data_IF_593456313378
#
_entry.id   IF_593456313378
#
_cell.length_a   1.000
_cell.length_b   1.000
_cell.length_c   1.000
_cell.angle_alpha   90.00
_cell.angle_beta   90.00
_cell.angle_gamma   90.00
#
_symmetry.space_group_name_H-M   'P 1'
#
loop_
_entity.id
_entity.type
_entity.pdbx_description
1 polymer ?
#
# COMPACT_ATOMS: atom_id res chain seq x y z
N UNK A 1 -28.05 -10.70 4.11
CA UNK A 1 -27.96 -9.10 3.28
C UNK A 1 -27.04 -8.96 2.38
N UNK A 2 -27.20 -8.55 1.17
CA UNK A 2 -26.51 -8.89 -0.02
C UNK A 2 -25.10 -8.00 0.08
N UNK A 3 -24.31 -8.86 0.27
CA UNK A 3 -22.90 -7.88 0.16
C UNK A 3 -23.02 -6.92 -1.07
N UNK A 4 -22.55 -5.52 -0.95
CA UNK A 4 -22.33 -4.59 -1.68
C UNK A 4 -20.98 -4.90 -2.43
N UNK A 5 -21.32 -5.57 -3.84
CA UNK A 5 -19.94 -5.61 -4.27
C UNK A 5 -19.04 -3.98 -4.69
N UNK A 6 -17.88 -3.98 -4.11
CA UNK A 6 -16.73 -2.83 -4.12
C UNK A 6 -16.71 -2.85 -5.49
N UNK A 7 -16.84 -1.64 -6.04
CA UNK A 7 -16.38 -1.19 -7.22
C UNK A 7 -15.55 -0.24 -7.31
N UNK A 8 -14.14 -0.39 -7.93
CA UNK A 8 -13.54 0.34 -7.77
C UNK A 8 -13.63 1.23 -8.82
N UNK A 9 -14.55 1.59 -9.49
CA UNK A 9 -15.03 3.22 -10.44
C UNK A 9 -15.58 3.76 -9.17
N UNK A 10 -16.05 3.18 -8.17
CA UNK A 10 -16.38 4.43 -7.37
C UNK A 10 -15.35 4.70 -6.09
N UNK A 11 -14.32 4.32 -6.11
CA UNK A 11 -13.45 4.77 -5.27
C UNK A 11 -13.09 6.45 -5.67
N UNK A 12 -12.36 7.29 -4.88
CA UNK A 12 -11.85 8.69 -4.95
C UNK A 12 -10.76 8.15 -5.98
N UNK A 13 -10.41 9.56 -7.13
CA UNK A 13 -9.76 9.40 -7.70
C UNK A 13 -8.15 10.39 -7.66
N UNK A 14 -6.94 9.79 -7.51
CA UNK A 14 -5.79 10.88 -7.14
C UNK A 14 -5.48 11.98 -8.76
N UNK A 15 -4.67 12.35 -8.84
CA UNK A 15 -4.48 13.88 -9.64
C UNK A 15 -4.35 13.60 -11.22
N UNK A 16 -4.03 11.94 -11.36
CA UNK A 16 -4.01 11.51 -12.65
C UNK A 16 -5.11 10.92 -13.08
N UNK A 17 -6.05 10.03 -12.14
CA UNK A 17 -6.99 9.98 -12.27
C UNK A 17 -6.96 8.15 -11.96
N UNK A 18 -6.44 7.93 -11.34
CA UNK A 18 -5.99 7.00 -11.26
C UNK A 18 -6.82 6.57 -9.54
N UNK A 19 -7.93 5.20 -9.81
CA UNK A 19 -8.63 5.35 -8.63
C UNK A 19 -7.66 4.60 -7.16
N UNK A 20 -8.19 5.11 -6.38
CA UNK A 20 -7.70 4.75 -4.55
C UNK A 20 -8.33 4.23 -3.50
N UNK A 21 -8.20 3.23 -2.34
CA UNK A 21 -8.58 3.32 -1.40
C UNK A 21 -7.59 2.88 -0.20
N UNK A 22 -8.68 3.11 0.58
CA UNK A 22 -7.61 2.47 2.27
C UNK A 22 -8.17 2.10 3.06
N UNK A 23 -7.81 1.10 3.87
CA UNK A 23 -8.13 0.57 5.15
C UNK A 23 -8.51 1.36 6.35
N UNK A 24 -7.52 1.95 6.70
CA UNK A 24 -8.03 2.87 8.32
C UNK A 24 -8.08 4.29 7.93
N UNK A 25 -8.31 5.13 8.62
CA UNK A 25 -7.96 6.86 8.96
C UNK A 25 -6.77 6.38 9.72
N UNK A 26 -5.91 7.64 9.52
CA UNK A 26 -4.83 7.47 10.31
C UNK A 26 -4.58 9.39 10.55
N UNK A 27 -4.50 9.25 12.26
CA UNK A 27 -4.32 10.55 12.59
C UNK A 27 -2.62 10.58 13.01
N UNK A 28 -2.39 12.02 12.03
CA UNK A 28 -0.65 11.97 12.48
C UNK A 28 0.10 12.44 13.43
N UNK A 29 1.22 12.76 14.36
CA UNK A 29 1.08 12.90 15.47
C UNK A 29 0.91 14.68 15.68
N UNK A 30 1.46 14.92 14.28
CA UNK A 30 0.63 16.97 14.32
C UNK A 30 -0.32 17.38 14.50
N UNK A 31 -1.50 16.28 14.79
CA UNK A 31 -2.92 16.44 15.13
C UNK A 31 -3.39 16.37 16.55
N UNK A 32 -2.38 16.23 17.44
CA UNK A 32 -2.41 16.04 18.54
C UNK A 32 -2.22 17.17 19.34
N UNK A 33 -2.31 18.72 18.89
CA UNK A 33 -2.59 19.67 19.89
C UNK A 33 -3.57 20.00 20.31
N UNK A 34 -4.79 19.57 20.17
CA UNK A 34 -6.29 20.17 20.08
C UNK A 34 -7.16 18.98 20.41
N UNK A 35 -7.01 17.37 20.25
CA UNK A 35 -7.96 16.25 20.94
C UNK A 35 -7.21 15.64 21.01
N UNK A 36 -8.00 14.22 22.19
CA UNK A 36 -7.87 12.81 22.52
C UNK A 36 -8.45 12.19 21.64
N UNK A 37 -7.69 11.10 21.13
CA UNK A 37 -7.88 10.20 20.30
C UNK A 37 -8.24 8.96 21.68
N UNK A 38 -9.11 8.72 20.81
CA UNK A 38 -10.10 7.15 21.71
C UNK A 38 -8.95 6.09 21.26
N UNK A 39 -9.46 4.89 22.19
CA UNK A 39 -8.87 3.58 21.97
C UNK A 39 -8.51 2.97 20.40
N UNK A 40 -9.86 3.36 19.86
CA UNK A 40 -9.45 2.74 18.31
C UNK A 40 -8.78 3.58 17.40
N UNK A 41 -8.86 5.23 17.44
CA UNK A 41 -7.72 5.78 16.60
C UNK A 41 -6.46 5.50 17.01
N UNK A 42 -5.91 4.93 18.24
CA UNK A 42 -5.04 4.48 18.91
C UNK A 42 -4.24 3.20 18.37
N UNK A 43 -5.66 2.34 18.45
CA UNK A 43 -5.38 1.10 17.41
C UNK A 43 -4.73 1.19 16.19
N UNK A 44 -5.75 2.04 15.10
CA UNK A 44 -5.25 2.33 13.93
C UNK A 44 -4.23 2.97 13.87
N UNK A 45 -3.65 3.77 14.61
CA UNK A 45 -2.26 4.23 14.64
C UNK A 45 -1.50 3.59 14.49
N UNK A 46 -1.36 2.84 15.61
CA UNK A 46 0.39 2.15 16.13
C UNK A 46 -0.11 0.57 14.92
N UNK A 47 -1.27 0.32 14.28
CA UNK A 47 -1.05 -0.51 13.61
C UNK A 47 -0.11 -0.01 12.12
N UNK A 48 -0.48 1.27 11.56
CA UNK A 48 0.11 2.39 10.83
C UNK A 48 1.40 2.47 10.91
N UNK A 49 1.90 2.91 12.23
CA UNK A 49 3.28 3.47 12.81
C UNK A 49 4.23 1.79 13.41
N UNK A 50 3.76 0.87 13.52
CA UNK A 50 4.25 -0.30 13.74
C UNK A 50 4.63 -1.06 12.10
N UNK A 51 3.62 -1.46 11.37
CA UNK A 51 3.42 -1.43 9.93
C UNK A 51 5.17 -0.65 9.54
N UNK A 52 4.85 0.32 9.16
CA UNK A 52 6.07 1.21 9.16
C UNK A 52 7.84 0.85 9.58
N UNK A 53 7.51 0.74 11.16
CA UNK A 53 8.65 0.19 11.63
C UNK A 53 9.83 0.84 11.64
N UNK A 54 9.87 2.53 11.35
CA UNK A 54 10.39 3.42 11.73
C UNK A 54 10.42 4.09 13.03
N UNK A 55 9.64 3.79 14.05
CA UNK A 55 9.90 4.36 14.52
C UNK A 55 10.84 3.38 15.87
N UNK A 56 11.43 4.77 16.87
CA UNK A 56 12.14 4.05 18.17
C UNK A 56 11.87 3.00 19.12
N UNK A 57 10.10 3.43 19.17
CA UNK A 57 9.26 2.89 20.11
C UNK A 57 8.91 1.69 19.45
N UNK A 58 9.11 1.57 18.19
CA UNK A 58 8.64 0.21 17.35
C UNK A 58 9.21 -0.97 17.80
N UNK A 59 8.99 -1.73 18.62
CA UNK A 59 9.45 -3.30 19.05
C UNK A 59 9.67 -4.13 18.03
N UNK A 60 10.72 -5.11 17.87
CA UNK A 60 10.50 -6.28 16.77
C UNK A 60 9.01 -6.86 16.93
N UNK A 61 8.80 -7.23 18.00
CA UNK A 61 7.04 -8.02 18.49
C UNK A 61 6.30 -7.35 17.61
N UNK A 62 6.18 -5.97 17.89
CA UNK A 62 5.17 -5.16 18.10
C UNK A 62 4.66 -4.93 16.29
N UNK A 63 6.21 -4.88 15.22
CA UNK A 63 6.29 -4.74 13.90
C UNK A 63 5.65 -5.58 12.72
N UNK A 64 6.32 -7.08 13.69
CA UNK A 64 5.68 -8.33 13.66
C UNK A 64 4.16 -9.07 13.62
N UNK A 65 3.54 -8.26 14.45
CA UNK A 65 2.05 -8.32 14.43
C UNK A 65 1.55 -7.34 13.61
N UNK A 66 1.91 -5.84 14.06
CA UNK A 66 1.34 -5.35 12.89
C UNK A 66 1.35 -5.84 11.26
N UNK A 67 2.63 -6.26 10.63
CA UNK A 67 2.64 -6.98 9.41
C UNK A 67 1.80 -8.12 9.35
N UNK A 68 1.50 -8.74 10.68
CA UNK A 68 0.71 -10.01 10.05
C UNK A 68 -0.74 -9.44 10.13
N UNK A 69 -0.66 -8.08 10.82
CA UNK A 69 -2.49 -8.12 10.88
C UNK A 69 -2.53 -7.12 9.84
N UNK A 70 -1.64 -6.71 8.82
CA UNK A 70 -1.68 -6.21 7.82
C UNK A 70 -2.25 -7.08 6.31
N UNK A 71 -1.11 -8.19 6.41
CA UNK A 71 -1.79 -9.18 6.25
C UNK A 71 -3.11 -9.94 5.84
N UNK A 72 -4.00 -10.02 6.83
CA UNK A 72 -4.97 -10.33 6.92
C UNK A 72 -6.10 -9.35 6.15
N UNK A 73 -5.83 -8.40 6.94
CA UNK A 73 -6.96 -6.89 6.28
C UNK A 73 -6.53 -6.99 5.03
N UNK A 74 -5.53 -6.53 4.16
CA UNK A 74 -5.25 -6.51 2.70
C UNK A 74 -5.54 -7.49 2.22
N UNK A 75 -5.57 -9.29 2.37
CA UNK A 75 -6.00 -10.53 2.02
C UNK A 75 -7.27 -10.76 1.43
N UNK A 76 -7.86 -10.16 2.48
CA UNK A 76 -9.59 -9.61 2.79
C UNK A 76 -9.75 -9.02 2.15
N UNK A 77 -9.42 -7.82 2.24
CA UNK A 77 -9.87 -6.76 1.12
C UNK A 77 -10.17 -7.08 -0.33
N UNK A 78 -8.78 -7.64 -0.75
CA UNK A 78 -8.45 -8.18 -2.45
C UNK A 78 -9.34 -8.80 -2.49
N UNK A 79 -9.50 -9.80 -2.15
CA UNK A 79 -10.45 -11.15 -2.12
C UNK A 79 -11.94 -10.54 -2.25
N UNK A 80 -12.46 -9.60 -1.48
CA UNK A 80 -13.91 -8.98 -1.26
C UNK A 80 -13.89 -8.31 -2.72
N UNK A 81 -12.77 -7.57 -2.78
CA UNK A 81 -13.00 -6.34 -4.23
C UNK A 81 -12.91 -7.07 -5.37
N UNK A 82 -12.11 -8.25 -5.67
CA UNK A 82 -12.05 -8.85 -6.73
C UNK A 82 -12.73 -10.39 -6.62
N UNK A 83 -13.56 -10.99 -5.68
CA UNK A 83 -14.16 -11.67 -5.99
C UNK A 83 -15.35 -12.07 -7.14
N UNK A 84 -15.30 -12.85 -8.00
CA UNK A 84 -15.87 -13.21 -8.78
C UNK A 84 -17.17 -13.34 -8.49
N UNK A 85 -18.53 -12.30 -8.98
CA UNK A 85 -19.87 -12.79 -8.93
C UNK A 85 -19.83 -14.10 -9.81
N UNK A 86 -20.65 -14.92 -9.24
CA UNK A 86 -21.25 -16.04 -10.13
C UNK A 86 -22.07 -15.31 -10.90
N UNK A 87 -21.88 -15.34 -12.79
CA UNK A 87 -22.28 -14.91 -13.29
C UNK A 87 -22.25 -14.28 -14.46
N UNK A 88 -21.04 -13.05 -13.95
CA UNK A 88 -20.81 -11.84 -14.50
C UNK A 88 -19.62 -12.89 -15.68
N UNK A 89 -20.71 -12.84 -16.75
CA UNK A 89 -19.66 -13.08 -17.89
C UNK A 89 -18.88 -12.22 -18.31
N UNK A 90 -18.48 -10.98 -17.98
CA UNK A 90 -17.60 -9.84 -18.36
C UNK A 90 -16.63 -10.03 -18.10
N UNK A 91 -15.25 -10.11 -18.04
CA UNK A 91 -13.64 -9.60 -18.09
C UNK A 91 -13.45 -8.88 -16.80
N UNK A 92 -13.64 -9.44 -15.35
CA UNK A 92 -12.51 -8.76 -14.44
C UNK A 92 -11.62 -9.64 -14.32
N UNK A 93 -10.00 -9.14 -14.29
CA UNK A 93 -8.69 -9.79 -14.12
C UNK A 93 -9.28 -10.43 -12.68
N UNK A 94 -9.29 -12.16 -12.76
CA UNK A 94 -8.90 -13.10 -11.44
C UNK A 94 -7.77 -12.31 -10.81
N UNK A 95 -7.89 -12.22 -9.32
CA UNK A 95 -6.71 -12.27 -8.71
C UNK A 95 -5.28 -12.69 -9.21
N UNK A 96 -5.54 -13.95 -9.53
CA UNK A 96 -4.48 -14.77 -10.30
C UNK A 96 -3.47 -13.93 -11.70
N UNK A 97 -4.02 -12.70 -12.12
CA UNK A 97 -4.11 -12.06 -13.44
C UNK A 97 -3.20 -10.59 -12.96
N UNK A 98 -3.34 -10.22 -11.66
CA UNK A 98 -2.89 -9.31 -10.72
C UNK A 98 -1.50 -9.36 -10.63
N UNK A 99 -0.58 -8.09 -10.30
CA UNK A 99 0.26 -8.35 -10.13
C UNK A 99 0.34 -7.07 -8.79
N UNK A 100 0.41 -7.55 -7.57
CA UNK A 100 1.09 -7.05 -6.29
C UNK A 100 1.96 -6.10 -6.56
N UNK A 101 2.12 -4.96 -6.18
CA UNK A 101 3.00 -3.53 -6.17
C UNK A 101 3.27 -2.87 -5.14
N UNK A 102 3.82 -3.19 -4.39
CA UNK A 102 3.95 -2.64 -2.77
C UNK A 102 4.86 -1.27 -3.62
N UNK A 103 4.90 0.30 -2.96
CA UNK A 103 5.70 1.04 -3.25
C UNK A 103 7.02 1.11 -2.54
N UNK A 104 8.18 0.55 -3.28
CA UNK A 104 9.20 1.22 -2.38
C UNK A 104 9.53 2.36 -1.39
N UNK A 105 10.24 1.62 -0.20
CA UNK A 105 10.64 2.68 0.83
C UNK A 105 11.78 3.62 0.13
N UNK A 106 12.42 5.14 1.32
CA UNK A 106 13.22 5.28 0.48
C UNK A 106 15.15 4.49 0.45
N UNK A 107 14.69 3.86 1.31
CA UNK A 107 15.82 3.02 1.30
C UNK A 107 15.51 1.09 0.89
N UNK A 108 16.63 0.17 0.86
CA UNK A 108 16.48 -1.09 0.97
C UNK A 108 16.26 -1.98 1.94
N UNK A 109 16.71 -1.21 2.60
CA UNK A 109 16.61 -1.59 4.12
C UNK A 109 14.83 -1.38 5.38
N UNK A 110 14.12 -0.03 4.45
CA UNK A 110 12.84 0.35 5.06
C UNK A 110 11.63 -0.56 4.04
N UNK A 111 12.63 -1.14 2.75
CA UNK A 111 11.33 -1.88 1.82
C UNK A 111 11.37 -3.14 2.12
N UNK A 112 12.61 -3.81 3.11
CA UNK A 112 12.42 -5.24 2.99
C UNK A 112 11.80 -5.43 4.33
N UNK A 113 11.99 -4.84 5.78
CA UNK A 113 11.69 -4.53 6.80
C UNK A 113 9.81 -4.70 6.47
N UNK A 114 9.31 -3.68 5.38
CA UNK A 114 8.29 -3.45 5.42
C UNK A 114 7.34 -4.69 4.47
N UNK A 115 7.82 -4.83 3.46
CA UNK A 115 7.12 -5.20 2.54
C UNK A 115 7.97 -6.63 1.68
N UNK A 116 8.95 -7.30 2.46
CA UNK A 116 8.85 -8.56 2.18
C UNK A 116 8.01 -10.15 2.28
N UNK A 117 7.73 -10.07 3.55
CA UNK A 117 6.99 -10.57 4.29
C UNK A 117 5.65 -10.69 4.10
N UNK A 118 5.39 -9.56 4.34
CA UNK A 118 3.96 -8.31 3.81
C UNK A 118 3.66 -9.07 2.25
N UNK A 119 4.24 -8.78 1.42
CA UNK A 119 4.16 -9.16 -0.26
C UNK A 119 4.16 -10.33 -0.37
N UNK A 120 4.99 -11.22 -0.12
CA UNK A 120 5.07 -13.17 -0.08
C UNK A 120 3.70 -13.38 0.65
N UNK A 121 3.09 -13.13 1.62
CA UNK A 121 2.22 -13.85 2.55
C UNK A 121 0.96 -13.14 1.76
N UNK A 122 0.63 -11.97 1.17
CA UNK A 122 -0.57 -11.45 1.05
C UNK A 122 -0.86 -12.22 -0.59
N UNK A 123 0.24 -12.42 -1.73
CA UNK A 123 0.59 -13.00 -2.62
C UNK A 123 0.10 -14.66 -2.57
N UNK A 124 0.50 -14.73 -1.53
CA UNK A 124 0.19 -16.80 -1.28
C UNK A 124 -1.10 -16.64 -1.15
N UNK A 125 -1.45 -15.63 -0.01
CA UNK A 125 -3.28 -15.77 0.09
C UNK A 125 -4.02 -15.21 -0.88
N UNK A 126 -3.66 -14.26 -1.66
CA UNK A 126 -4.57 -14.22 -2.94
C UNK A 126 -4.16 -14.61 -4.54
N UNK A 127 -3.56 -15.50 -4.59
CA UNK A 127 -2.79 -15.84 -5.77
C UNK A 127 -2.41 -14.97 -6.32
N UNK A 128 -2.06 -13.68 -6.21
CA UNK A 128 -1.84 -12.65 -7.56
C UNK A 128 -0.10 -12.38 -7.45
N UNK A 129 0.31 -11.89 -8.21
CA UNK A 129 2.18 -12.35 -8.60
C UNK A 129 2.47 -11.20 -7.75
N UNK A 130 3.85 -11.50 -7.37
CA UNK A 130 4.21 -10.70 -6.98
C UNK A 130 5.82 -9.98 -7.21
N UNK A 131 5.39 -8.86 -7.12
CA UNK A 131 6.42 -7.49 -7.90
C UNK A 131 8.03 -7.63 -6.52
N UNK A 132 7.60 -8.07 -5.97
CA UNK A 132 9.24 -7.89 -4.93
C UNK A 132 10.32 -8.14 -5.42
N UNK A 133 10.42 -8.91 -6.15
CA UNK A 133 12.07 -9.45 -6.42
C UNK A 133 11.75 -7.92 -7.55
N UNK A 134 11.10 -7.47 -8.84
CA UNK A 134 11.58 -6.68 -9.59
C UNK A 134 12.14 -5.51 -9.27
N UNK A 135 12.53 -5.09 -8.18
CA UNK A 135 13.15 -3.90 -7.69
C UNK A 135 13.89 -4.55 -6.84
N UNK A 136 15.27 -3.78 -7.34
CA UNK A 136 16.80 -3.48 -6.60
C UNK A 136 17.41 -2.21 -6.59
N UNK A 137 18.29 -2.27 -5.82
CA UNK A 137 18.80 -1.04 -5.01
C UNK A 137 20.20 -0.76 -5.17
N UNK A 138 20.89 0.17 -5.87
CA UNK A 138 22.47 0.38 -5.52
C UNK A 138 22.22 1.24 -4.72
N UNK A 139 23.59 1.54 -3.45
CA UNK A 139 23.65 2.08 -2.30
C UNK A 139 25.30 2.55 -2.96
N UNK A 140 24.81 4.00 -3.34
CA UNK A 140 26.13 5.15 -3.29
C UNK A 140 26.13 5.89 -2.39
N UNK A 141 27.66 7.18 -2.18
CA UNK A 141 27.82 7.90 -1.38
C UNK A 141 27.62 9.25 -1.69
N UNK A 142 26.75 10.40 -0.91
CA UNK A 142 26.76 11.19 -1.79
C UNK A 142 27.82 11.92 -1.56
N UNK A 143 27.44 13.76 -1.66
CA UNK A 143 29.05 14.40 -1.10
C UNK A 143 29.45 15.25 -0.09
N UNK A 144 28.34 14.60 0.72
CA UNK A 144 28.78 14.89 2.58
C UNK A 144 29.03 13.03 2.97
N UNK A 145 29.34 12.61 2.04
CA UNK A 145 29.62 11.12 2.37
C UNK A 145 28.45 9.65 3.25
N UNK A 146 27.53 10.45 2.97
CA UNK A 146 25.56 9.64 3.51
C UNK A 146 25.78 9.02 2.45
N UNK A 147 25.10 7.75 2.62
CA UNK A 147 24.44 6.45 2.12
C UNK A 147 23.10 6.78 1.31
N UNK A 148 22.88 6.44 0.36
CA UNK A 148 21.99 6.79 -0.48
C UNK A 148 21.55 5.84 -1.68
N UNK A 149 20.30 5.51 -1.46
CA UNK A 149 20.11 4.32 -2.21
C UNK A 149 19.34 4.77 -3.58
N UNK A 150 19.40 4.49 -4.54
CA UNK A 150 19.05 4.48 -5.99
C UNK A 150 17.92 3.05 -6.44
N UNK A 151 17.09 3.19 -6.53
CA UNK A 151 15.37 2.20 -7.04
C UNK A 151 15.67 2.25 -8.19
N UNK A 152 16.03 1.11 -8.75
CA UNK A 152 15.69 0.16 -10.36
C UNK A 152 14.74 -0.45 -10.32
N UNK A 153 13.79 -0.67 -11.87
CA UNK A 153 13.05 -1.58 -12.02
C UNK A 153 13.82 -2.17 -12.92
N UNK A 154 12.92 -3.87 -12.79
CA UNK A 154 13.25 -4.69 -13.75
C UNK A 154 12.02 -4.38 -14.83
N UNK A 155 12.42 -3.28 -15.96
CA UNK A 155 11.38 -2.60 -16.49
C UNK A 155 10.42 -4.36 -17.74
N UNK A 156 11.48 -5.10 -17.99
CA UNK A 156 10.83 -6.18 -18.85
C UNK A 156 9.62 -7.30 -17.73
N UNK A 157 9.92 -6.97 -16.84
CA UNK A 157 9.05 -8.22 -15.68
C UNK A 157 8.14 -6.63 -16.10
N UNK A 158 7.62 -5.90 -15.94
CA UNK A 158 6.29 -4.40 -16.22
C UNK A 158 5.75 -4.95 -17.19
N UNK A 159 6.35 -4.96 -18.61
CA UNK A 159 5.57 -5.03 -19.56
C UNK A 159 4.27 -5.78 -19.43
N UNK A 160 3.49 -5.06 -20.31
CA UNK A 160 1.89 -6.15 -20.03
C UNK A 160 1.32 -6.30 -19.09
N UNK A 161 1.79 -6.14 -17.33
CA UNK A 161 1.38 -6.69 -16.76
C UNK A 161 0.06 -5.72 -16.10
N UNK A 162 -0.89 -5.97 -15.34
CA UNK A 162 -2.19 -5.34 -14.59
C UNK A 162 -2.13 -5.58 -13.52
N UNK A 163 -1.39 -3.88 -12.66
CA UNK A 163 -0.79 -3.85 -11.53
C UNK A 163 -1.88 -3.48 -10.49
N UNK A 164 -1.74 -3.88 -9.00
CA UNK A 164 -2.45 -3.00 -8.07
C UNK A 164 -1.54 -2.96 -7.16
N UNK A 165 -1.43 -1.22 -7.03
CA UNK A 165 -0.38 -0.56 -6.05
C UNK A 165 -0.86 -0.31 -4.57
N UNK A 166 0.41 -0.61 -4.01
CA UNK A 166 -0.11 -1.13 -2.68
C UNK A 166 0.85 0.16 -1.72
N UNK A 167 0.84 0.69 -0.60
CA UNK A 167 1.77 1.89 -0.05
C UNK A 167 1.00 1.62 1.54
N UNK A 168 2.07 1.99 2.51
CA UNK A 168 1.40 1.78 4.05
C UNK A 168 0.89 3.18 4.35
N UNK A 169 0.67 4.61 3.86
CA UNK A 169 0.06 5.76 4.21
C UNK A 169 -0.15 6.23 2.99
N UNK A 170 -1.49 6.57 2.47
CA UNK A 170 -1.62 7.56 1.38
C UNK A 170 -1.49 9.09 2.15
N UNK A 171 -1.07 10.29 1.88
CA UNK A 171 -1.08 11.27 2.53
C UNK A 171 -1.71 12.40 1.60
N UNK A 172 -1.23 12.89 0.48
CA UNK A 172 -1.73 13.73 -0.81
C UNK A 172 -1.88 12.38 -1.94
N UNK A 173 -0.76 11.62 -1.95
CA UNK A 173 -0.92 10.54 -3.31
C UNK A 173 -0.03 10.59 -3.66
N UNK A 174 0.57 11.91 -3.55
CA UNK A 174 2.06 12.31 -4.97
C UNK A 174 3.14 11.51 -5.40
N UNK A 175 3.47 10.59 -4.35
CA UNK A 175 4.63 9.57 -4.36
C UNK A 175 3.65 7.93 -5.26
N UNK A 176 2.25 8.03 -4.79
CA UNK A 176 1.76 6.78 -5.70
C UNK A 176 1.61 7.20 -6.72
N UNK A 177 1.35 8.55 -7.38
CA UNK A 177 0.98 8.75 -8.76
C UNK A 177 2.09 9.07 -9.64
N UNK A 178 3.62 9.44 -9.21
CA UNK A 178 4.81 9.50 -9.62
C UNK A 178 5.17 7.75 -9.98
N UNK A 179 5.15 7.08 -8.83
CA UNK A 179 5.46 5.70 -8.91
C UNK A 179 4.49 4.76 -10.42
N UNK A 180 3.27 4.98 -10.34
CA UNK A 180 2.11 4.59 -11.05
C UNK A 180 2.78 4.86 -12.71
N UNK A 181 3.22 6.24 -12.93
CA UNK A 181 3.32 6.71 -14.11
C UNK A 181 5.18 5.87 -14.29
N UNK A 182 5.69 5.69 -13.88
CA UNK A 182 6.97 4.97 -13.76
C UNK A 182 6.75 3.43 -14.54
N UNK A 183 5.97 3.04 -13.55
CA UNK A 183 5.48 1.73 -14.27
C UNK A 183 4.57 1.52 -15.62
N UNK A 184 3.78 2.29 -15.68
CA UNK A 184 2.94 2.63 -17.04
C UNK A 184 4.10 3.20 -17.97
N UNK A 185 5.02 3.83 -17.52
CA UNK A 185 6.16 3.94 -19.13
C UNK A 185 7.18 2.47 -19.12
N UNK A 186 7.06 1.54 -18.17
CA UNK A 186 7.80 0.74 -18.16
C UNK A 186 6.90 -0.87 -18.64
N UNK A 187 5.72 -0.37 -19.40
CA UNK A 187 4.35 -1.22 -20.30
C UNK A 187 3.81 -1.76 -19.07
N UNK A 188 3.71 -1.62 -17.88
CA UNK A 188 2.69 -1.71 -17.13
C UNK A 188 1.14 -1.26 -17.39
N UNK A 189 -0.23 -1.76 -16.36
CA UNK A 189 -1.26 -1.15 -16.45
C UNK A 189 -1.69 -1.28 -14.91
N UNK A 190 -1.32 0.32 -14.61
CA UNK A 190 -2.04 0.20 -13.19
C UNK A 190 -3.19 0.37 -13.06
N UNK A 191 -4.37 -0.57 -12.61
CA UNK A 191 -5.60 -0.30 -12.42
C UNK A 191 -5.84 0.13 -10.98
N UNK A 192 -5.45 0.06 -10.09
CA UNK A 192 -5.47 0.84 -9.07
C UNK A 192 -4.70 0.90 -8.29
N UNK A 193 -4.89 2.10 -7.22
CA UNK A 193 -3.89 1.91 -5.61
C UNK A 193 -4.90 1.87 -4.24
N UNK A 194 -4.23 1.04 -3.60
CA UNK A 194 -4.56 1.49 -2.14
C UNK A 194 -3.57 1.43 -1.21
N UNK A 195 -3.95 1.62 0.08
CA UNK A 195 -2.70 1.78 1.20
C UNK A 195 -3.61 1.31 2.60
N UNK A 196 -2.76 0.96 3.50
CA UNK A 196 -3.63 0.47 4.90
C UNK A 196 -3.80 1.49 5.42
N UNK A 197 -3.33 2.89 5.48
CA UNK A 197 -4.05 3.73 6.14
C UNK A 197 -4.00 5.21 5.03
N UNK A 198 -4.70 6.25 5.54
CA UNK A 198 -5.11 7.36 5.05
C UNK A 198 -4.88 8.45 6.14
N UNK A 199 -3.50 9.56 5.94
CA UNK A 199 -3.53 10.42 6.84
C UNK A 199 -4.69 11.55 6.60
N UNK A 200 -5.75 11.86 7.84
CA UNK A 200 -6.15 12.65 7.67
C UNK A 200 -5.96 14.23 8.42
N UNK A 201 -6.79 14.95 7.23
CA UNK A 201 -6.11 16.47 7.90
C UNK A 201 -5.88 16.77 9.50
N UNK A 202 -5.07 17.89 9.40
CA UNK A 202 -4.57 18.26 10.67
C UNK A 202 -6.05 18.92 11.13
N UNK A 203 -6.81 18.73 12.43
CA UNK A 203 -8.01 19.66 12.74
C UNK A 203 -9.54 19.03 12.28
N UNK A 204 -9.18 17.63 11.72
CA UNK A 204 -11.08 17.14 11.68
C UNK A 204 -11.28 17.06 12.95
N UNK A 205 -12.37 17.06 13.01
CA UNK A 205 -13.59 16.84 13.92
C UNK A 205 -14.36 16.05 13.51
N UNK A 206 -14.22 14.83 14.60
CA UNK A 206 -15.68 13.64 14.29
C UNK A 206 -16.73 13.89 14.97
N UNK A 207 -17.11 15.35 14.77
CA UNK A 207 -18.41 15.41 15.76
C UNK A 207 -19.39 16.41 14.17
N UNK A 208 -19.45 14.88 13.27
CA UNK A 208 -20.82 14.88 12.57
C UNK A 208 -21.52 13.45 12.22
#
# INVERSE_FOLDING_TARGET
>A
MAEKSINIASWPCLSNGLHYNWLVDYAAFSAFGTFELSAEEWEKRDLIVNFKGNSELTTEIDHQQAVDKAIDLVSSFLKAVFSEKEGAKNSHSTLSQLTLVCLPASTQKHTERRFRKFSEEVCAATGMQNAYNAFSFTTTKDENGDEVDTLHLDETFFQGKQVILFDDIIASGGSIVRFAEKLEKSGAKVIAAFALGKKIPDGYDNNE
#
